data_IF_584317062667
#
_entry.id   IF_584317062667
#
_cell.length_a   1.000
_cell.length_b   1.000
_cell.length_c   1.000
_cell.angle_alpha   90.00
_cell.angle_beta   90.00
_cell.angle_gamma   90.00
#
_symmetry.space_group_name_H-M   'P 1'
#
loop_
_entity.id
_entity.type
_entity.pdbx_description
1 polymer ?
#
# COMPACT_ATOMS: atom_id res chain seq x y z
N UNK A 1 18.42 35.19 24.07
CA UNK A 1 16.97 34.60 23.86
C UNK A 1 16.08 34.16 22.17
N UNK A 2 17.11 34.81 21.13
CA UNK A 2 16.65 35.41 19.58
C UNK A 2 16.90 33.54 19.41
N UNK A 3 17.92 32.62 19.96
CA UNK A 3 18.07 31.26 19.13
C UNK A 3 17.06 30.44 18.98
N UNK A 4 16.61 30.42 20.47
CA UNK A 4 15.71 29.18 20.83
C UNK A 4 14.19 29.23 20.02
N UNK A 5 13.63 30.63 19.43
CA UNK A 5 12.61 30.43 18.66
C UNK A 5 12.96 30.24 17.03
N UNK A 6 14.22 30.13 16.37
CA UNK A 6 14.44 29.15 15.84
C UNK A 6 14.79 27.58 15.26
N UNK A 7 15.11 27.22 16.51
CA UNK A 7 14.82 25.59 16.68
C UNK A 7 13.07 24.87 16.80
N UNK A 8 12.12 25.86 17.02
CA UNK A 8 10.41 25.67 16.89
C UNK A 8 10.42 25.41 15.43
N UNK A 9 10.83 25.94 14.16
CA UNK A 9 10.59 26.24 12.63
C UNK A 9 11.71 24.92 12.02
N UNK A 10 12.02 23.94 12.72
CA UNK A 10 13.02 22.90 12.17
C UNK A 10 12.08 21.40 12.68
N UNK A 11 10.98 21.52 13.08
CA UNK A 11 10.15 20.60 13.23
C UNK A 11 9.29 21.00 11.87
N UNK A 12 10.25 19.92 11.07
CA UNK A 12 9.83 18.96 9.92
C UNK A 12 9.03 18.13 10.41
N UNK A 13 7.67 18.72 9.53
CA UNK A 13 6.77 17.37 9.73
C UNK A 13 6.63 16.20 9.42
N UNK A 14 7.52 15.68 10.06
CA UNK A 14 7.55 14.37 9.81
C UNK A 14 6.40 13.55 9.87
N UNK A 15 5.47 13.12 9.24
CA UNK A 15 4.39 12.60 9.30
C UNK A 15 4.57 10.79 9.35
N UNK A 16 4.65 10.58 9.98
CA UNK A 16 4.12 8.95 9.88
C UNK A 16 3.10 8.48 9.15
N UNK A 17 3.50 7.77 8.42
CA UNK A 17 2.14 6.88 7.70
C UNK A 17 2.24 5.40 8.26
N UNK A 18 1.64 4.75 7.77
CA UNK A 18 1.72 2.90 7.15
C UNK A 18 0.70 2.51 6.25
N UNK A 19 0.98 1.71 5.52
CA UNK A 19 0.06 0.44 4.80
C UNK A 19 -0.37 -0.78 5.13
N UNK A 20 -1.39 -0.78 5.47
CA UNK A 20 -1.92 -2.44 5.82
C UNK A 20 -1.69 -2.41 3.91
N UNK A 21 -1.29 -3.84 3.88
CA UNK A 21 -1.04 -4.08 2.15
C UNK A 21 -2.04 -5.97 2.75
N UNK A 22 -2.85 -6.11 1.61
CA UNK A 22 -3.46 -7.28 1.84
C UNK A 22 -3.54 -8.36 0.57
N UNK A 23 -3.25 -9.56 0.19
CA UNK A 23 -3.35 -9.97 -1.09
C UNK A 23 -4.08 -11.35 -0.68
N UNK A 24 -5.28 -11.73 -1.56
CA UNK A 24 -6.56 -12.42 -1.16
C UNK A 24 -6.22 -13.15 -2.79
N UNK A 25 -6.20 -14.76 -2.58
CA UNK A 25 -6.29 -15.92 -3.25
C UNK A 25 -7.40 -16.17 -3.36
N UNK A 26 -8.41 -16.19 -4.55
CA UNK A 26 -9.53 -16.71 -4.31
C UNK A 26 -9.94 -17.81 -5.60
N UNK A 27 -10.62 -19.05 -5.94
CA UNK A 27 -11.04 -19.68 -6.73
C UNK A 27 -12.53 -19.27 -7.21
N UNK A 28 -13.07 -19.07 -8.49
CA UNK A 28 -14.81 -19.50 -8.73
C UNK A 28 -14.44 -20.11 -10.04
N UNK A 29 -15.55 -20.26 -10.40
CA UNK A 29 -16.22 -21.16 -11.99
C UNK A 29 -15.06 -20.65 -12.85
N UNK A 30 -14.95 -18.94 -13.35
CA UNK A 30 -13.65 -18.86 -14.67
C UNK A 30 -12.69 -18.78 -14.12
N UNK A 31 -12.12 -19.18 -13.00
CA UNK A 31 -11.20 -20.01 -12.58
C UNK A 31 -10.37 -19.07 -11.21
N UNK A 32 -9.20 -19.48 -11.51
CA UNK A 32 -8.02 -18.62 -10.32
C UNK A 32 -8.21 -16.81 -10.18
N UNK A 33 -8.17 -16.46 -9.46
CA UNK A 33 -7.91 -14.79 -9.55
C UNK A 33 -7.53 -14.27 -7.93
N UNK A 34 -6.36 -13.20 -8.15
CA UNK A 34 -5.54 -12.47 -7.01
C UNK A 34 -6.42 -11.18 -6.65
N UNK A 35 -6.94 -10.46 -5.32
CA UNK A 35 -7.10 -9.42 -4.99
C UNK A 35 -6.10 -8.75 -4.47
N UNK A 36 -5.91 -7.71 -4.62
CA UNK A 36 -4.78 -7.16 -3.82
C UNK A 36 -5.61 -5.09 -2.95
N UNK A 37 -5.28 -5.48 -1.93
CA UNK A 37 -5.89 -4.33 -1.40
C UNK A 37 -4.80 -3.24 -0.37
N UNK A 38 -4.74 -2.22 -0.44
CA UNK A 38 -4.05 -1.57 0.40
C UNK A 38 -4.97 -0.42 1.16
N UNK A 39 -4.75 -0.42 2.37
CA UNK A 39 -5.19 1.09 3.17
C UNK A 39 -4.27 1.82 3.54
N UNK A 40 -4.05 2.73 3.20
CA UNK A 40 -3.00 3.71 3.60
C UNK A 40 -3.12 4.92 4.62
N UNK A 41 -2.73 4.87 5.51
CA UNK A 41 -3.50 5.91 7.06
C UNK A 41 -2.24 6.41 7.52
N UNK A 42 -2.87 7.84 7.61
CA UNK A 42 -1.61 9.07 8.14
C UNK A 42 -1.65 8.63 9.42
N UNK A 43 -0.44 9.57 10.37
CA UNK A 43 -0.69 10.23 11.63
C UNK A 43 -1.62 10.84 11.92
N UNK A 44 -2.13 12.01 10.89
CA UNK A 44 -3.07 12.82 11.05
C UNK A 44 -4.48 12.47 10.87
N UNK A 45 -4.61 10.84 10.94
CA UNK A 45 -5.84 10.32 10.69
C UNK A 45 -6.90 10.07 9.54
N UNK A 46 -5.93 10.50 8.65
CA UNK A 46 -6.90 9.91 7.68
C UNK A 46 -6.59 8.74 7.19
N UNK A 47 -7.46 7.82 6.29
CA UNK A 47 -7.18 6.85 5.83
C UNK A 47 -7.69 6.87 4.25
N UNK A 48 -7.02 5.91 3.23
CA UNK A 48 -7.75 5.80 1.99
C UNK A 48 -7.03 4.35 1.73
N UNK A 49 -8.57 4.06 1.07
CA UNK A 49 -7.83 2.52 0.63
C UNK A 49 -8.30 1.96 -0.96
N UNK A 50 -7.68 1.32 -1.36
CA UNK A 50 -7.59 1.39 -3.00
C UNK A 50 -7.22 -0.50 -3.06
N UNK A 51 -8.20 -1.04 -4.33
CA UNK A 51 -7.99 -2.30 -4.45
C UNK A 51 -7.81 -2.58 -5.86
N UNK A 52 -7.26 -4.10 -6.08
CA UNK A 52 -7.65 -4.38 -7.85
C UNK A 52 -7.20 -6.22 -7.82
N UNK A 53 -7.70 -6.39 -8.92
CA UNK A 53 -8.33 -7.78 -9.37
C UNK A 53 -7.31 -8.22 -10.24
N UNK A 54 -6.43 -9.13 -10.49
CA UNK A 54 -5.57 -9.76 -11.75
C UNK A 54 -7.01 -9.96 -12.52
N UNK A 55 -6.80 -9.66 -13.98
CA UNK A 55 -7.41 -10.24 -15.02
C UNK A 55 -7.26 -11.42 -15.54
N UNK A 56 -6.39 -12.00 -15.22
CA UNK A 56 -5.94 -13.58 -15.79
C UNK A 56 -5.04 -14.10 -15.20
N UNK A 57 -5.38 -15.79 -14.53
CA UNK A 57 -4.65 -16.57 -13.83
C UNK A 57 -2.98 -16.47 -13.70
N UNK A 58 -2.77 -16.02 -15.35
CA UNK A 58 -0.95 -16.24 -15.79
C UNK A 58 -0.60 -15.06 -16.20
N UNK A 59 -0.71 -14.35 -15.60
CA UNK A 59 -0.13 -12.95 -15.29
C UNK A 59 -0.24 -11.97 -13.62
N UNK A 60 -1.03 -12.45 -13.44
CA UNK A 60 -0.76 -12.16 -11.98
C UNK A 60 -1.09 -10.93 -11.83
N UNK A 61 -1.30 -9.96 -12.57
CA UNK A 61 -1.21 -8.86 -12.68
C UNK A 61 -2.65 -7.80 -12.74
N UNK A 62 -2.56 -6.38 -11.98
CA UNK A 62 -3.36 -5.63 -11.93
C UNK A 62 -3.15 -4.41 -11.75
N UNK A 63 -4.12 -2.93 -12.38
CA UNK A 63 -3.64 -2.05 -12.36
C UNK A 63 -4.73 -0.80 -12.09
N UNK A 64 -4.90 -0.38 -11.44
CA UNK A 64 -6.14 0.56 -10.36
C UNK A 64 -5.75 2.44 -10.67
N UNK A 65 -5.96 2.40 -12.05
CA UNK A 65 -5.69 3.69 -11.80
C UNK A 65 -6.41 5.12 -11.42
N UNK A 66 -7.83 4.64 -10.82
CA UNK A 66 -8.58 5.72 -10.38
C UNK A 66 -8.06 5.87 -9.21
N UNK A 67 -8.01 7.18 -8.59
CA UNK A 67 -7.78 8.51 -7.58
C UNK A 67 -8.67 7.45 -6.46
N UNK A 68 -8.19 7.30 -4.99
CA UNK A 68 -8.66 7.47 -4.08
C UNK A 68 -8.36 8.30 -2.81
N UNK A 69 -9.80 9.13 -2.21
CA UNK A 69 -9.33 10.12 -1.58
C UNK A 69 -9.38 9.70 -0.38
N UNK A 70 -8.83 10.30 0.79
CA UNK A 70 -8.61 10.14 1.94
C UNK A 70 -10.21 10.32 2.20
N UNK A 71 -10.58 9.49 3.81
CA UNK A 71 -11.68 10.29 4.36
C UNK A 71 -11.70 11.44 5.05
N UNK A 72 -10.74 11.90 5.77
CA UNK A 72 -10.06 13.25 5.73
C UNK A 72 -9.79 14.19 4.95
N UNK A 73 -9.95 13.62 3.75
CA UNK A 73 -9.07 14.44 2.86
C UNK A 73 -7.61 14.45 2.84
N UNK A 74 -6.92 15.75 1.83
CA UNK A 74 -5.03 16.02 2.77
C UNK A 74 -4.29 15.00 1.70
N UNK A 75 -4.56 13.72 1.13
CA UNK A 75 -4.12 13.24 0.16
C UNK A 75 -5.12 11.83 -0.70
N UNK A 76 -4.40 11.26 -1.44
CA UNK A 76 -4.73 10.59 -2.72
C UNK A 76 -3.78 9.36 -2.82
N UNK A 77 -4.47 8.07 -3.01
CA UNK A 77 -4.11 6.98 -3.32
C UNK A 77 -4.65 6.41 -5.01
N UNK A 78 -3.05 6.41 -5.51
CA UNK A 78 -3.61 6.34 -7.47
C UNK A 78 -2.46 5.24 -7.63
N UNK A 79 -3.00 4.96 -8.93
CA UNK A 79 -1.92 4.00 -9.68
C UNK A 79 -1.48 2.83 -8.90
N UNK A 80 -2.62 2.17 -8.21
CA UNK A 80 -2.49 1.18 -7.86
C UNK A 80 -1.96 -0.04 -8.61
N UNK A 81 -0.68 -0.58 -8.80
CA UNK A 81 -0.31 -1.68 -9.93
C UNK A 81 0.63 -2.70 -9.21
N UNK A 82 0.50 -4.24 -9.48
CA UNK A 82 0.59 -5.56 -8.60
C UNK A 82 1.27 -6.17 -9.48
N UNK A 83 2.12 -6.84 -9.41
CA UNK A 83 3.01 -8.01 -10.13
C UNK A 83 3.26 -9.28 -9.10
N UNK A 84 2.49 -10.33 -8.76
CA UNK A 84 3.11 -11.42 -8.42
C UNK A 84 2.16 -10.87 -6.64
N UNK A 85 3.21 -10.78 -5.86
CA UNK A 85 3.46 -10.80 -3.99
C UNK A 85 3.72 -8.71 -4.05
N UNK A 86 3.86 -8.07 -4.98
CA UNK A 86 4.63 -6.73 -5.13
C UNK A 86 3.21 -5.80 -5.77
N UNK A 87 3.35 -5.04 -5.02
CA UNK A 87 2.71 -3.74 -5.02
C UNK A 87 3.13 -2.51 -5.28
N UNK A 88 3.49 -1.83 -6.50
CA UNK A 88 3.48 -0.13 -6.26
C UNK A 88 2.48 0.75 -6.21
N UNK A 89 2.25 1.90 -6.05
CA UNK A 89 1.60 3.27 -6.06
C UNK A 89 1.74 4.31 -5.43
N UNK A 90 1.14 5.35 -5.95
CA UNK A 90 1.60 6.91 -5.53
C UNK A 90 0.06 7.27 -4.29
N UNK A 91 0.71 8.07 -3.66
CA UNK A 91 0.44 8.88 -2.34
C UNK A 91 0.57 10.56 -3.09
N UNK A 92 -0.22 11.04 -3.98
CA UNK A 92 -0.16 12.31 -3.21
C UNK A 92 -0.78 13.17 -2.68
N UNK A 93 0.37 14.15 -1.85
CA UNK A 93 -0.31 15.39 -0.78
C UNK A 93 0.34 16.43 -1.50
N UNK A 94 -0.47 17.39 -1.28
CA UNK A 94 -0.02 19.09 -1.65
C UNK A 94 0.61 19.00 -3.07
N UNK A 95 0.32 18.33 -4.18
CA UNK A 95 1.25 18.38 -5.13
C UNK A 95 2.56 17.67 -5.38
N UNK A 96 3.03 16.48 -4.25
CA UNK A 96 4.05 15.86 -3.96
C UNK A 96 3.71 14.66 -4.38
N UNK A 97 3.92 13.92 -5.12
CA UNK A 97 3.96 12.19 -5.72
C UNK A 97 4.79 11.76 -4.68
N UNK A 98 4.61 10.63 -4.13
CA UNK A 98 5.95 9.09 -3.37
C UNK A 98 5.31 8.14 -3.75
N UNK A 99 6.29 7.59 -4.57
CA UNK A 99 6.39 6.32 -4.66
C UNK A 99 6.48 5.30 -3.83
N UNK A 100 5.56 4.22 -3.42
CA UNK A 100 5.48 3.48 -2.04
C UNK A 100 5.45 2.16 -3.01
N UNK A 101 5.97 0.84 -2.04
CA UNK A 101 6.29 -0.11 -2.87
C UNK A 101 5.90 -1.11 -1.48
N UNK A 102 5.37 -2.26 -1.88
CA UNK A 102 5.07 -2.96 -0.71
C UNK A 102 5.05 -4.15 -1.33
N UNK A 103 5.33 -5.41 -0.65
CA UNK A 103 5.64 -6.92 -0.83
C UNK A 103 4.90 -7.55 -0.28
N UNK A 104 4.40 -8.73 0.17
CA UNK A 104 3.94 -9.65 1.03
C UNK A 104 4.21 -11.44 0.24
N UNK A 105 5.92 -11.56 0.72
CA UNK A 105 6.11 -12.83 0.27
C UNK A 105 6.20 -14.03 1.16
N UNK A 106 5.41 -13.98 2.82
CA UNK A 106 5.24 -14.65 3.55
C UNK A 106 3.91 -15.60 3.87
N UNK A 107 3.93 -17.13 3.60
CA UNK A 107 2.64 -17.89 3.81
C UNK A 107 1.91 -17.75 2.84
N UNK A 108 2.12 -17.40 2.21
CA UNK A 108 1.56 -17.29 0.46
C UNK A 108 1.87 -18.01 -0.60
N UNK A 109 0.58 -18.58 -0.98
CA UNK A 109 1.04 -19.54 -2.66
C UNK A 109 1.00 -18.78 -3.61
N UNK A 110 2.19 -19.02 -4.20
CA UNK A 110 2.57 -17.65 -5.09
C UNK A 110 2.05 -18.03 -6.57
N UNK A 111 1.26 -19.76 -6.45
CA UNK A 111 1.23 -20.72 -7.78
C UNK A 111 0.41 -21.97 -7.39
N UNK A 112 -0.57 -21.14 -7.36
CA UNK A 112 -1.89 -21.81 -6.67
C UNK A 112 -2.14 -22.56 -7.60
N UNK A 113 -2.20 -23.86 -8.02
CA UNK A 113 -2.34 -25.51 -8.27
C UNK A 113 -4.16 -25.36 -8.75
N UNK A 114 -4.16 -25.49 -9.64
CA UNK A 114 -6.04 -26.18 -10.04
C UNK A 114 -6.75 -27.20 -9.12
N UNK A 115 -6.47 -27.13 -7.66
CA UNK A 115 -6.86 -27.96 -6.34
C UNK A 115 -7.50 -27.40 -6.48
N UNK A 116 -9.32 -27.99 -6.23
CA UNK A 116 -10.30 -27.83 -6.01
C UNK A 116 -10.62 -27.12 -4.43
N UNK A 117 -9.74 -26.89 -4.29
CA UNK A 117 -9.94 -26.44 -2.51
C UNK A 117 -9.90 -24.63 -2.59
N UNK A 118 -11.25 -24.43 -2.41
CA UNK A 118 -11.39 -22.99 -1.86
C UNK A 118 -10.65 -22.94 -0.98
N UNK A 119 -9.42 -22.83 -0.79
CA UNK A 119 -8.30 -22.41 0.51
C UNK A 119 -8.19 -20.94 0.34
N UNK A 120 -9.25 -20.33 1.10
CA UNK A 120 -8.71 -19.04 1.59
C UNK A 120 -6.72 -18.48 1.62
N UNK A 121 -6.40 -18.25 0.61
CA UNK A 121 -4.68 -18.18 0.87
C UNK A 121 -4.68 -16.50 1.11
N UNK A 122 -3.52 -15.87 2.22
CA UNK A 122 -4.20 -14.61 2.57
C UNK A 122 -2.74 -13.89 3.13
N UNK A 123 -2.37 -13.01 2.60
CA UNK A 123 -0.77 -12.09 2.79
C UNK A 123 -1.28 -11.47 3.26
N UNK A 124 -0.95 -10.57 4.72
CA UNK A 124 -0.89 -9.19 5.16
C UNK A 124 0.52 -8.99 5.75
N UNK A 125 0.49 -7.76 5.23
CA UNK A 125 1.80 -7.21 5.27
C UNK A 125 1.46 -5.55 5.73
N UNK A 126 2.05 -5.23 6.96
CA UNK A 126 2.56 -3.81 7.19
C UNK A 126 3.40 -3.10 7.34
N UNK A 127 3.77 -2.15 6.58
CA UNK A 127 5.03 -1.23 6.31
C UNK A 127 4.40 -0.18 6.98
N UNK A 128 5.35 0.81 7.51
CA UNK A 128 5.76 2.04 8.16
C UNK A 128 6.35 2.75 7.44
N UNK A 129 6.21 4.20 7.10
CA UNK A 129 7.11 4.99 6.10
C UNK A 129 7.16 6.40 6.61
N UNK A 130 7.88 7.10 6.50
CA UNK A 130 7.69 9.11 6.73
C UNK A 130 7.84 9.24 5.43
N UNK A 131 7.17 10.54 4.91
CA UNK A 131 7.16 11.09 3.95
C UNK A 131 7.37 12.62 3.96
N UNK A 132 8.26 13.31 3.28
CA UNK A 132 9.28 14.07 3.13
C UNK A 132 8.91 15.29 1.98
N UNK A 133 9.14 16.53 2.04
CA UNK A 133 8.39 17.75 1.48
C UNK A 133 9.22 17.85 0.12
N UNK A 134 10.61 17.11 -0.28
CA UNK A 134 11.30 16.69 -0.91
C UNK A 134 10.78 15.63 -2.19
N UNK A 135 9.81 15.11 -1.73
CA UNK A 135 9.46 13.29 -2.79
C UNK A 135 10.04 12.37 -2.05
N UNK A 136 10.97 12.52 -1.13
CA UNK A 136 11.93 11.24 -0.42
C UNK A 136 10.52 10.24 0.91
N UNK A 137 10.96 9.22 0.23
CA UNK A 137 10.35 7.88 1.73
C UNK A 137 11.47 7.19 2.05
N UNK A 138 10.74 7.38 3.39
CA UNK A 138 11.85 6.69 4.61
C UNK A 138 10.93 5.35 4.79
N UNK A 139 11.83 4.29 4.78
CA UNK A 139 10.92 3.39 5.30
C UNK A 139 11.61 3.16 6.43
N UNK A 140 10.76 2.77 7.57
CA UNK A 140 10.77 2.30 8.80
C UNK A 140 11.47 0.71 8.64
N UNK A 141 12.45 0.06 9.73
CA UNK A 141 13.31 -1.03 9.63
C UNK A 141 12.35 -2.14 9.97
N UNK A 142 10.89 -1.96 10.82
CA UNK A 142 10.13 -2.49 11.43
C UNK A 142 8.79 -2.74 10.78
N UNK A 143 8.66 -3.94 9.59
CA UNK A 143 7.23 -4.47 9.18
C UNK A 143 6.54 -5.91 9.56
N UNK A 144 5.98 -5.91 9.71
CA UNK A 144 5.31 -7.10 10.07
C UNK A 144 4.07 -7.47 9.43
N UNK A 145 4.49 -8.85 9.18
CA UNK A 145 3.36 -10.06 9.01
C UNK A 145 2.88 -9.74 10.00
N UNK A 146 1.21 -10.09 9.69
CA UNK A 146 -0.03 -10.13 10.26
C UNK A 146 -0.42 -11.37 10.35
#
# INVERSE_FOLDING_TARGET
MKLIILLSILISKIRAWHVIFEIYNRFNIFGFYRSYTINVVSDLGGAADAYCNTYSTDQLRCDARTPKKSHQGGYTVNNLECLASNCHFIINTANINFNIEVNCEKGFDMNPSKGVETKRDYCTFVRNFKLFEDGKVEYADESTYL
#
